data_IF_739489059652
#
_entry.id   IF_739489059652
#
_cell.length_a   1.000
_cell.length_b   1.000
_cell.length_c   1.000
_cell.angle_alpha   90.00
_cell.angle_beta   90.00
_cell.angle_gamma   90.00
#
_symmetry.space_group_name_H-M   'P 1'
#
loop_
_entity.id
_entity.type
_entity.pdbx_description
1 polymer ?
#
# COMPACT_ATOMS: atom_id res chain seq x y z
N UNK A 1 -24.93 -68.01 -11.93
CA UNK A 1 -25.27 -66.37 -12.79
C UNK A 1 -25.23 -65.91 -11.91
N UNK A 2 -24.31 -64.97 -11.03
CA UNK A 2 -24.62 -64.41 -9.59
C UNK A 2 -23.50 -63.79 -8.74
N UNK A 3 -22.44 -63.34 -9.52
CA UNK A 3 -21.61 -62.30 -9.24
C UNK A 3 -20.40 -61.34 -9.76
N UNK A 4 -21.05 -61.23 -11.08
CA UNK A 4 -20.72 -60.16 -12.43
C UNK A 4 -20.59 -58.71 -11.82
N UNK A 5 -22.21 -58.41 -11.67
CA UNK A 5 -22.47 -56.95 -11.44
C UNK A 5 -21.69 -55.75 -10.57
N UNK A 6 -21.03 -56.37 -9.65
CA UNK A 6 -20.70 -55.91 -8.59
C UNK A 6 -19.10 -54.98 -8.73
N UNK A 7 -18.84 -54.78 -9.58
CA UNK A 7 -17.75 -54.30 -9.89
C UNK A 7 -17.27 -53.54 -11.05
N UNK A 8 -18.25 -53.11 -11.48
CA UNK A 8 -18.43 -52.08 -12.15
C UNK A 8 -19.00 -50.71 -10.98
N UNK A 9 -17.75 -50.46 -9.84
CA UNK A 9 -17.92 -49.30 -9.48
C UNK A 9 -16.33 -48.59 -10.04
N UNK A 10 -16.12 -48.20 -11.18
CA UNK A 10 -14.55 -48.13 -11.35
C UNK A 10 -14.43 -46.71 -10.95
N UNK A 11 -13.62 -46.30 -9.92
CA UNK A 11 -13.16 -44.82 -9.72
C UNK A 11 -13.22 -43.99 -10.66
N UNK A 12 -14.59 -43.21 -10.49
CA UNK A 12 -14.30 -42.12 -10.98
C UNK A 12 -13.95 -40.75 -10.02
N UNK A 13 -12.38 -40.83 -10.03
CA UNK A 13 -11.98 -39.56 -8.94
C UNK A 13 -11.72 -38.67 -9.53
N UNK A 14 -13.20 -37.69 -9.16
CA UNK A 14 -13.09 -36.07 -9.87
C UNK A 14 -12.71 -35.30 -8.97
N UNK A 15 -11.91 -35.06 -9.61
CA UNK A 15 -10.91 -33.81 -9.32
C UNK A 15 -11.30 -32.66 -9.26
N UNK A 16 -12.17 -32.63 -8.16
CA UNK A 16 -12.56 -31.22 -7.38
C UNK A 16 -11.54 -30.40 -7.37
N UNK A 17 -11.05 -29.25 -7.52
CA UNK A 17 -10.41 -28.50 -7.51
C UNK A 17 -11.06 -27.46 -6.70
N UNK A 18 -10.91 -27.42 -5.29
CA UNK A 18 -11.49 -26.09 -4.43
C UNK A 18 -10.85 -24.84 -4.73
N UNK A 19 -10.03 -24.47 -5.26
CA UNK A 19 -8.85 -23.56 -5.36
C UNK A 19 -9.17 -23.10 -6.91
N UNK A 20 -9.44 -21.86 -7.45
CA UNK A 20 -9.50 -21.43 -8.22
C UNK A 20 -8.11 -20.43 -8.71
N UNK A 21 -7.36 -20.55 -9.69
CA UNK A 21 -6.05 -19.93 -9.72
C UNK A 21 -6.18 -18.52 -10.19
N UNK A 22 -5.61 -17.66 -9.56
CA UNK A 22 -5.41 -16.12 -9.82
C UNK A 22 -4.02 -15.28 -10.08
N UNK A 23 -4.17 -14.52 -10.94
CA UNK A 23 -2.76 -13.91 -11.30
C UNK A 23 -3.04 -12.31 -10.31
N UNK A 24 -2.09 -11.30 -10.34
CA UNK A 24 -2.16 -10.09 -10.00
C UNK A 24 -0.55 -9.50 -11.36
N UNK A 25 -0.91 -9.48 -12.10
CA UNK A 25 0.40 -9.19 -13.07
C UNK A 25 0.72 -7.77 -12.60
N UNK A 26 1.68 -7.64 -12.18
CA UNK A 26 2.21 -5.86 -11.80
C UNK A 26 3.06 -5.45 -13.34
N UNK A 27 3.00 -6.09 -14.59
CA UNK A 27 3.91 -5.53 -15.76
C UNK A 27 5.03 -5.30 -15.27
N UNK A 28 5.86 -6.31 -14.21
CA UNK A 28 7.43 -6.06 -13.77
C UNK A 28 7.63 -4.76 -13.18
N UNK A 29 6.77 -4.76 -12.61
CA UNK A 29 6.42 -3.32 -11.61
C UNK A 29 5.96 -1.78 -12.31
N UNK A 30 5.68 -2.50 -13.50
CA UNK A 30 4.92 -0.86 -14.20
C UNK A 30 3.88 -0.41 -13.57
N UNK A 31 3.20 -1.03 -12.66
CA UNK A 31 2.13 -0.85 -12.45
C UNK A 31 2.12 -1.58 -10.57
N UNK A 32 1.07 -0.52 -9.89
CA UNK A 32 0.47 -1.08 -8.85
C UNK A 32 -0.61 -1.43 -8.95
N UNK A 33 -1.22 -2.67 -8.21
CA UNK A 33 -2.61 -3.51 -8.35
C UNK A 33 -2.69 -4.11 -7.54
N UNK A 34 -3.99 -3.64 -6.94
CA UNK A 34 -5.35 -3.87 -6.22
C UNK A 34 -6.03 -4.67 -6.40
N UNK A 35 -6.09 -5.46 -5.32
CA UNK A 35 -6.95 -6.93 -5.74
C UNK A 35 -7.99 -6.53 -4.55
N UNK A 36 -9.36 -6.52 -5.13
CA UNK A 36 -10.25 -6.76 -4.34
C UNK A 36 -10.78 -8.29 -4.14
N UNK A 37 -10.50 -8.67 -2.81
CA UNK A 37 -10.98 -9.80 -2.16
C UNK A 37 -12.70 -10.79 -2.59
N UNK A 38 -13.22 -9.32 -1.87
CA UNK A 38 -14.64 -9.72 -2.18
C UNK A 38 -15.22 -10.25 -3.33
N UNK A 39 -15.21 -8.74 -5.01
CA UNK A 39 -15.03 -9.03 -6.07
C UNK A 39 -14.27 -9.54 -6.80
N UNK A 40 -13.16 -9.83 -6.37
CA UNK A 40 -12.15 -10.56 -6.97
C UNK A 40 -11.58 -9.68 -8.28
N UNK A 41 -11.99 -8.47 -8.16
CA UNK A 41 -11.53 -7.74 -9.00
C UNK A 41 -10.27 -6.82 -8.59
N UNK A 42 -9.01 -6.90 -10.20
CA UNK A 42 -7.42 -6.05 -10.26
C UNK A 42 -7.74 -4.76 -10.64
N UNK A 43 -7.44 -4.06 -10.00
CA UNK A 43 -7.26 -2.25 -10.36
C UNK A 43 -5.79 -2.62 -10.58
N UNK A 44 -5.30 -2.18 -11.78
CA UNK A 44 -4.02 -1.76 -11.89
C UNK A 44 -3.95 0.12 -12.31
N UNK A 45 -3.08 0.53 -11.57
CA UNK A 45 -2.54 1.94 -11.30
C UNK A 45 -1.27 2.20 -11.79
N UNK A 46 -0.43 2.52 -13.01
CA UNK A 46 0.32 2.94 -13.14
C UNK A 46 1.12 3.98 -11.97
N UNK A 47 2.15 3.20 -11.84
CA UNK A 47 3.07 3.64 -10.34
C UNK A 47 3.21 4.97 -11.24
N UNK A 48 3.78 5.50 -12.23
CA UNK A 48 4.24 7.16 -11.91
C UNK A 48 3.32 7.91 -12.34
N UNK A 49 1.75 7.65 -12.02
CA UNK A 49 0.50 8.56 -11.81
C UNK A 49 0.50 8.77 -10.02
N UNK A 50 1.28 8.57 -9.55
CA UNK A 50 0.52 8.86 -8.20
C UNK A 50 1.76 9.34 -7.39
N UNK A 51 1.87 10.34 -6.06
CA UNK A 51 2.77 10.79 -5.53
C UNK A 51 2.78 10.69 -4.14
N UNK A 52 1.37 10.56 -3.49
CA UNK A 52 1.16 10.47 -2.11
C UNK A 52 -0.50 9.66 -2.24
N UNK A 53 -0.24 8.46 -0.91
CA UNK A 53 -1.35 8.02 -0.70
C UNK A 53 -2.24 8.67 0.87
N UNK A 54 -3.21 8.71 1.32
CA UNK A 54 -4.32 9.02 1.79
C UNK A 54 -4.73 7.45 2.39
N UNK A 55 -4.75 7.35 4.27
CA UNK A 55 -5.34 6.56 4.55
C UNK A 55 -6.76 6.80 4.73
N UNK A 56 -7.59 5.91 4.21
CA UNK A 56 -9.28 5.74 4.68
C UNK A 56 -9.50 4.91 5.74
N UNK A 57 -8.59 5.20 6.46
CA UNK A 57 -9.21 4.94 8.30
C UNK A 57 -9.81 6.32 8.94
N UNK A 58 -10.55 6.08 9.22
CA UNK A 58 -11.23 6.84 10.11
C UNK A 58 -10.91 8.02 11.46
N UNK A 59 -9.86 6.57 11.87
CA UNK A 59 -8.80 7.81 12.84
C UNK A 59 -7.44 7.39 12.78
N UNK A 60 -6.89 7.31 11.77
CA UNK A 60 -6.44 7.33 10.93
C UNK A 60 -5.41 8.67 10.59
N UNK A 61 -4.42 9.24 10.55
CA UNK A 61 -3.69 9.93 10.07
C UNK A 61 -2.41 9.93 9.51
N UNK A 62 -2.43 9.29 8.91
CA UNK A 62 -1.04 8.23 7.67
C UNK A 62 -1.26 8.86 6.61
N UNK A 63 -0.18 9.35 6.06
CA UNK A 63 0.26 10.04 4.97
C UNK A 63 1.46 8.93 4.37
N UNK A 64 1.31 7.77 2.80
CA UNK A 64 2.74 7.69 2.84
C UNK A 64 3.10 8.22 1.01
N UNK A 65 4.15 8.25 0.87
CA UNK A 65 5.05 8.47 -0.61
C UNK A 65 5.17 7.55 -1.24
N UNK A 66 4.96 7.51 -2.80
CA UNK A 66 5.45 6.89 -3.50
C UNK A 66 7.09 6.41 -3.52
N UNK A 67 7.80 6.04 -2.59
CA UNK A 67 9.21 5.57 -2.76
C UNK A 67 9.64 5.12 -4.21
N UNK A 68 8.67 3.63 -4.49
CA UNK A 68 9.23 3.12 -4.87
C UNK A 68 8.66 3.69 -7.11
N UNK A 69 7.94 5.15 -6.87
CA UNK A 69 8.07 5.40 -8.08
C UNK A 69 9.25 7.13 -7.97
N UNK A 70 10.00 6.92 -6.99
CA UNK A 70 10.97 7.63 -6.87
C UNK A 70 10.96 8.91 -6.19
N UNK A 71 9.21 8.70 -5.78
CA UNK A 71 9.03 9.74 -4.56
C UNK A 71 9.69 10.19 -3.28
N UNK A 72 10.53 11.28 -2.98
CA UNK A 72 11.15 11.59 -2.07
C UNK A 72 10.48 12.57 -0.67
N UNK A 73 10.67 12.58 0.57
CA UNK A 73 10.19 13.37 1.37
C UNK A 73 11.76 14.26 1.95
N UNK A 74 11.55 15.59 1.72
CA UNK A 74 12.16 15.98 3.22
C UNK A 74 11.61 17.18 4.16
N UNK A 75 11.91 17.15 5.36
CA UNK A 75 11.89 17.97 6.15
C UNK A 75 12.86 19.62 6.18
N UNK A 76 12.12 20.37 5.82
CA UNK A 76 12.97 21.72 5.86
C UNK A 76 11.99 23.02 6.89
N UNK A 77 12.73 23.27 7.42
CA UNK A 77 12.14 24.35 8.94
C UNK A 77 11.29 23.29 9.76
N UNK A 78 11.15 24.40 10.63
CA UNK A 78 10.13 24.03 12.23
C UNK A 78 8.31 24.32 11.61
N UNK A 79 8.65 25.83 10.83
CA UNK A 79 7.42 25.76 10.33
C UNK A 79 7.24 26.54 8.74
N UNK A 80 6.20 27.01 8.21
CA UNK A 80 6.54 27.98 7.14
C UNK A 80 6.86 29.49 6.93
N UNK A 81 7.65 29.59 8.03
CA UNK A 81 8.55 31.19 8.18
C UNK A 81 9.43 31.06 7.10
N UNK A 82 9.96 29.70 7.44
CA UNK A 82 11.77 29.37 6.26
C UNK A 82 10.92 29.48 4.98
N UNK A 83 10.09 29.23 4.58
CA UNK A 83 9.48 28.64 3.02
C UNK A 83 10.28 29.79 2.49
N UNK A 84 9.93 31.05 2.55
CA UNK A 84 10.51 31.86 1.65
C UNK A 84 11.74 32.11 1.24
N UNK A 85 12.55 31.56 2.01
CA UNK A 85 13.91 31.67 1.61
C UNK A 85 14.54 30.17 1.17
N UNK A 86 13.67 29.07 0.95
CA UNK A 86 13.90 27.83 0.69
C UNK A 86 14.61 28.01 -0.58
N UNK A 87 15.71 27.18 -0.90
CA UNK A 87 16.66 26.35 -2.04
C UNK A 87 17.13 25.53 -2.27
N UNK A 88 16.62 24.62 -3.17
CA UNK A 88 17.54 23.01 -2.88
C UNK A 88 18.16 22.40 -3.66
N UNK A 89 19.08 23.41 -4.40
CA UNK A 89 20.48 23.53 -5.04
C UNK A 89 21.40 22.69 -3.99
N UNK A 90 21.59 21.94 -4.15
CA UNK A 90 22.98 21.03 -3.23
C UNK A 90 22.10 20.81 -1.80
N UNK A 91 21.26 20.00 -1.97
CA UNK A 91 20.41 20.13 -0.64
C UNK A 91 21.08 18.50 0.04
N UNK A 92 21.40 18.51 1.32
CA UNK A 92 21.89 17.28 1.71
C UNK A 92 21.03 16.96 3.06
N UNK A 93 19.54 17.15 2.75
CA UNK A 93 18.79 16.55 3.93
C UNK A 93 18.87 14.91 4.03
N UNK A 94 18.42 14.70 4.86
CA UNK A 94 17.90 13.89 5.41
C UNK A 94 16.66 13.20 5.02
N UNK A 95 16.74 12.42 4.03
CA UNK A 95 15.29 11.27 3.11
C UNK A 95 14.23 10.79 4.77
N UNK A 96 12.94 11.04 4.48
CA UNK A 96 12.27 10.78 5.26
C UNK A 96 11.20 9.58 4.38
N UNK A 97 11.48 8.44 4.88
CA UNK A 97 10.94 7.35 4.41
C UNK A 97 9.49 6.81 4.86
N UNK A 98 8.87 5.75 4.74
CA UNK A 98 7.24 4.99 5.04
C UNK A 98 7.93 4.06 6.10
N UNK A 99 7.13 3.66 6.85
CA UNK A 99 7.54 2.54 7.29
C UNK A 99 7.26 1.20 6.99
N UNK A 100 8.13 0.69 7.13
CA UNK A 100 8.70 -0.88 6.19
C UNK A 100 7.64 -1.81 6.79
N UNK A 101 7.13 -2.08 8.01
CA UNK A 101 6.17 -2.45 9.22
C UNK A 101 5.09 -2.06 9.27
N UNK A 102 4.74 -1.04 8.51
CA UNK A 102 3.06 -0.55 9.30
C UNK A 102 2.33 0.89 8.20
N UNK A 103 1.46 0.35 8.23
CA UNK A 103 0.94 1.69 7.32
C UNK A 103 0.29 2.71 7.67
N UNK A 104 0.41 2.68 9.63
CA UNK A 104 -0.20 3.50 9.95
C UNK A 104 0.92 4.76 10.12
N UNK A 105 2.00 4.62 9.81
CA UNK A 105 3.23 5.54 10.12
C UNK A 105 4.26 5.61 8.52
N UNK A 106 2.97 6.39 7.56
CA UNK A 106 3.74 6.73 6.58
C UNK A 106 4.88 8.23 6.82
N UNK A 107 5.35 8.48 5.74
CA UNK A 107 6.61 9.32 5.64
C UNK A 107 6.05 10.56 5.99
N UNK A 108 5.29 10.66 6.29
CA UNK A 108 4.43 12.23 6.41
C UNK A 108 3.82 11.95 8.06
N UNK A 109 3.64 11.06 8.76
CA UNK A 109 3.54 10.46 10.07
C UNK A 109 3.89 10.26 10.88
N UNK A 110 5.40 9.38 10.29
CA UNK A 110 6.53 8.93 11.31
C UNK A 110 7.74 10.09 11.95
N UNK A 111 7.19 11.52 11.51
CA UNK A 111 7.84 12.66 11.94
C UNK A 111 7.15 13.04 13.28
N UNK A 112 5.88 12.69 13.78
CA UNK A 112 5.33 13.14 14.71
C UNK A 112 5.82 12.37 15.67
N UNK A 113 5.04 12.75 17.23
CA UNK A 113 4.59 12.27 18.26
C UNK A 113 3.84 11.09 18.93
N UNK A 114 2.43 11.46 18.58
CA UNK A 114 1.43 10.54 18.91
C UNK A 114 0.24 11.66 18.71
N UNK A 115 -1.03 11.28 18.98
CA UNK A 115 -1.95 11.84 18.85
C UNK A 115 -1.94 13.39 20.20
N UNK A 116 -1.81 14.55 19.91
CA UNK A 116 -2.36 15.15 18.86
C UNK A 116 -1.50 15.45 17.46
N UNK A 117 -0.32 15.40 17.58
CA UNK A 117 0.58 15.70 16.67
C UNK A 117 1.10 13.86 16.02
N UNK A 118 0.77 14.62 14.48
CA UNK A 118 0.81 13.71 13.86
C UNK A 118 1.73 13.95 12.66
N UNK A 119 2.61 14.84 13.07
CA UNK A 119 4.44 15.09 12.01
C UNK A 119 3.60 15.65 10.68
N UNK A 120 2.77 15.69 9.98
CA UNK A 120 2.68 16.83 8.80
C UNK A 120 1.54 17.85 9.65
N UNK A 121 1.06 17.38 11.17
CA UNK A 121 0.08 18.58 11.34
C UNK A 121 -0.43 17.99 13.12
N UNK A 122 -0.91 19.17 13.73
CA UNK A 122 -1.09 18.85 15.14
C UNK A 122 -2.48 18.99 14.91
N UNK A 123 -3.92 18.23 15.87
CA UNK A 123 -5.24 18.19 16.07
C UNK A 123 -5.25 19.46 16.66
N UNK A 124 -6.18 19.90 16.28
CA UNK A 124 -7.03 21.19 17.02
C UNK A 124 -8.26 20.62 17.72
N UNK A 125 -8.36 19.51 18.94
CA UNK A 125 -10.04 19.81 19.34
C UNK A 125 -10.56 20.57 20.04
N UNK A 126 -10.40 21.99 19.57
CA UNK A 126 -11.35 23.30 20.29
C UNK A 126 -12.00 23.99 19.16
#
# INVERSE_FOLDING_TARGET
MKKIISSIFLLLSVTIYAQTEDVVATAGGVNDVYYDFETQSKTAVARSTWDIGLTTDPQGASIIINENGGVELYLYGADTSAWSTLDTAGMKWTKIYNSETTWASGAFANQGTNHPDYGWGVYNST
#
